data_IF_141446051133
#
_entry.id   IF_141446051133
#
_cell.length_a   1.000
_cell.length_b   1.000
_cell.length_c   1.000
_cell.angle_alpha   90.00
_cell.angle_beta   90.00
_cell.angle_gamma   90.00
#
_symmetry.space_group_name_H-M   'P 1'
#
loop_
_entity.id
_entity.type
_entity.pdbx_description
1 polymer ?
#
# COMPACT_ATOMS: atom_id res chain seq x y z
N UNK A 1 -2.93 13.88 59.08
CA UNK A 1 -3.01 13.02 57.76
C UNK A 1 -4.10 12.54 57.98
N UNK A 2 -5.13 13.01 56.83
CA UNK A 2 -6.61 12.77 56.87
C UNK A 2 -6.53 11.43 55.33
N UNK A 3 -6.76 10.31 55.44
CA UNK A 3 -7.21 9.22 55.04
C UNK A 3 -8.01 9.09 53.99
N UNK A 4 -7.86 9.17 52.85
CA UNK A 4 -8.94 9.65 51.23
C UNK A 4 -10.21 8.25 51.51
N UNK A 5 -11.24 9.14 52.04
CA UNK A 5 -12.35 8.11 51.98
C UNK A 5 -12.62 7.22 50.85
N UNK A 6 -12.85 5.89 51.57
CA UNK A 6 -13.07 4.95 50.34
C UNK A 6 -13.80 5.09 49.06
N UNK A 7 -13.78 4.71 47.71
CA UNK A 7 -14.17 5.17 46.47
C UNK A 7 -15.87 4.74 47.08
N UNK A 8 -16.92 5.52 46.49
CA UNK A 8 -17.96 5.24 46.57
C UNK A 8 -18.21 4.13 45.71
N UNK A 9 -18.96 3.36 46.48
CA UNK A 9 -19.26 1.68 46.54
C UNK A 9 -20.04 1.43 44.72
N UNK A 10 -19.55 1.35 43.78
CA UNK A 10 -20.07 1.52 42.58
C UNK A 10 -21.46 0.83 42.79
N UNK A 11 -22.66 1.61 42.26
CA UNK A 11 -23.92 1.37 42.52
C UNK A 11 -24.07 0.02 41.28
N UNK A 12 -23.46 -1.29 41.54
CA UNK A 12 -23.07 -2.30 40.43
C UNK A 12 -25.05 -2.74 40.44
N UNK A 13 -25.90 -2.45 39.65
CA UNK A 13 -27.54 -3.09 39.51
C UNK A 13 -27.24 -4.72 39.47
N UNK A 14 -28.01 -5.10 40.14
CA UNK A 14 -27.72 -6.52 40.80
C UNK A 14 -28.58 -7.43 40.05
N UNK A 15 -28.96 -6.53 38.53
CA UNK A 15 -29.76 -7.34 38.17
C UNK A 15 -29.31 -8.11 36.38
N UNK A 16 -29.08 -9.09 36.61
CA UNK A 16 -28.74 -10.33 35.55
C UNK A 16 -29.42 -9.98 34.62
N UNK A 17 -30.74 -9.63 34.18
CA UNK A 17 -31.18 -9.25 33.22
C UNK A 17 -30.29 -7.80 32.43
N UNK A 18 -29.71 -6.62 33.19
CA UNK A 18 -29.49 -5.99 32.79
C UNK A 18 -28.31 -6.17 32.21
N UNK A 19 -27.63 -6.97 32.88
CA UNK A 19 -26.08 -7.64 32.54
C UNK A 19 -26.27 -8.42 31.19
N UNK A 20 -27.22 -9.26 31.16
CA UNK A 20 -27.78 -10.07 29.84
C UNK A 20 -27.33 -9.18 28.22
N UNK A 21 -28.40 -7.71 29.08
CA UNK A 21 -28.76 -6.73 27.53
C UNK A 21 -27.77 -6.38 27.04
N UNK A 22 -26.62 -5.94 28.18
CA UNK A 22 -25.59 -5.21 28.01
C UNK A 22 -24.41 -6.30 26.88
N UNK A 23 -24.37 -7.75 27.71
CA UNK A 23 -23.67 -8.86 27.08
C UNK A 23 -23.80 -8.92 25.27
N UNK A 24 -25.65 -9.45 25.59
CA UNK A 24 -25.46 -9.16 24.32
C UNK A 24 -25.28 -8.19 23.13
N UNK A 25 -25.82 -6.54 23.27
CA UNK A 25 -25.25 -5.43 22.86
C UNK A 25 -23.93 -5.83 22.26
N UNK A 26 -22.57 -6.10 23.61
CA UNK A 26 -21.39 -5.41 23.53
C UNK A 26 -20.70 -7.00 22.46
N UNK A 27 -21.36 -8.16 22.17
CA UNK A 27 -21.25 -9.37 21.26
C UNK A 27 -21.44 -8.69 19.90
N UNK A 28 -23.05 -8.20 19.67
CA UNK A 28 -23.40 -7.51 18.50
C UNK A 28 -22.07 -6.44 18.24
N UNK A 29 -21.95 -5.92 18.92
CA UNK A 29 -20.55 -5.00 18.29
C UNK A 29 -19.27 -5.42 18.17
N UNK A 30 -18.86 -6.64 19.04
CA UNK A 30 -17.43 -7.18 18.72
C UNK A 30 -18.03 -7.61 17.22
N UNK A 31 -19.16 -8.27 17.06
CA UNK A 31 -19.20 -9.30 15.78
C UNK A 31 -19.35 -7.88 14.57
N UNK A 32 -19.64 -7.44 14.54
CA UNK A 32 -20.01 -6.31 13.63
C UNK A 32 -18.03 -5.48 13.15
N UNK A 33 -17.34 -5.61 14.40
CA UNK A 33 -16.26 -5.18 14.22
C UNK A 33 -14.44 -6.40 14.12
N UNK A 34 -15.52 -7.55 14.46
CA UNK A 34 -14.34 -8.59 14.04
C UNK A 34 -14.97 -8.51 12.40
N UNK A 35 -16.27 -8.56 11.73
CA UNK A 35 -16.18 -8.62 10.10
C UNK A 35 -15.68 -7.40 9.73
N UNK A 36 -15.23 -6.40 10.44
CA UNK A 36 -14.74 -5.31 9.51
C UNK A 36 -13.38 -5.38 9.41
N UNK A 37 -12.43 -6.11 10.36
CA UNK A 37 -11.66 -6.22 10.55
C UNK A 37 -10.69 -7.25 9.59
N UNK A 38 -11.13 -8.35 9.94
CA UNK A 38 -11.09 -9.71 9.10
C UNK A 38 -11.38 -8.83 7.24
N UNK A 39 -12.51 -8.23 6.86
CA UNK A 39 -12.07 -7.28 5.73
C UNK A 39 -11.32 -6.64 5.43
N UNK A 40 -10.42 -5.84 6.13
CA UNK A 40 -9.28 -4.49 5.98
C UNK A 40 -8.37 -5.49 5.69
N UNK A 41 -8.11 -6.43 7.11
CA UNK A 41 -7.02 -7.63 7.07
C UNK A 41 -6.81 -8.10 5.53
N UNK A 42 -8.09 -8.59 4.81
CA UNK A 42 -7.76 -9.09 3.78
C UNK A 42 -7.50 -8.16 2.70
N UNK A 43 -7.83 -7.15 2.74
CA UNK A 43 -8.22 -5.80 1.58
C UNK A 43 -6.05 -5.74 1.75
N UNK A 44 -5.69 -5.51 3.02
CA UNK A 44 -3.93 -5.32 3.45
C UNK A 44 -3.08 -6.60 2.53
N UNK A 45 -3.90 -7.74 2.77
CA UNK A 45 -3.53 -8.87 1.93
C UNK A 45 -2.69 -8.77 0.61
N UNK A 46 -4.04 -8.27 0.12
CA UNK A 46 -3.83 -8.16 -1.74
C UNK A 46 -2.72 -7.14 -2.11
N UNK A 47 -2.03 -8.04 -3.00
CA UNK A 47 -1.14 -7.50 -3.97
C UNK A 47 -0.98 -7.68 -5.67
N UNK A 48 -0.50 -7.54 -5.80
CA UNK A 48 -0.22 -8.14 -7.40
C UNK A 48 -0.03 -9.60 -7.42
N UNK A 49 0.48 -10.09 -6.73
CA UNK A 49 1.73 -11.42 -6.93
C UNK A 49 -0.29 -12.00 -6.42
N UNK A 50 -1.23 -12.20 -5.46
CA UNK A 50 -2.30 -12.80 -5.47
C UNK A 50 -3.51 -12.43 -5.89
N UNK A 51 -3.78 -11.15 -6.29
CA UNK A 51 -5.21 -10.87 -6.31
C UNK A 51 -5.14 -11.00 -8.00
N UNK A 52 -4.44 -10.98 -8.87
CA UNK A 52 -4.65 -10.62 -10.60
C UNK A 52 -4.68 -9.30 -11.38
N UNK A 53 -4.42 -8.52 -10.23
CA UNK A 53 -3.95 -7.01 -10.11
C UNK A 53 -2.41 -6.56 -11.06
N UNK A 54 -2.84 -5.76 -12.17
CA UNK A 54 -0.85 -5.14 -12.59
C UNK A 54 -0.45 -4.79 -11.45
N UNK A 55 1.05 -4.79 -11.32
CA UNK A 55 2.29 -4.80 -10.20
C UNK A 55 2.32 -3.13 -10.75
N UNK A 56 1.75 -2.22 -11.67
CA UNK A 56 1.36 -1.08 -11.35
C UNK A 56 0.67 -0.57 -10.46
N UNK A 57 -0.39 -1.24 -9.99
CA UNK A 57 -1.15 -0.40 -8.99
C UNK A 57 -1.00 -0.41 -7.40
N UNK A 58 -0.31 -1.71 -7.19
CA UNK A 58 0.77 -1.34 -5.95
C UNK A 58 1.63 -0.56 -5.33
N UNK A 59 1.78 0.06 -6.58
CA UNK A 59 2.43 1.38 -6.15
C UNK A 59 4.45 1.11 -5.71
N UNK A 60 4.47 1.66 -4.78
CA UNK A 60 6.28 1.72 -4.39
C UNK A 60 6.03 0.77 -3.58
N UNK A 61 5.46 0.58 -2.49
CA UNK A 61 5.32 -0.08 -0.97
C UNK A 61 5.38 -1.88 -1.84
N UNK A 62 5.14 -2.06 -2.94
CA UNK A 62 5.62 -3.33 -4.07
C UNK A 62 6.67 -3.57 -3.64
N UNK A 63 7.42 -5.23 -3.00
CA UNK A 63 8.91 -5.80 -2.95
C UNK A 63 8.90 -5.85 -4.41
N UNK A 64 10.59 -5.93 -4.43
CA UNK A 64 11.16 -5.86 -5.49
C UNK A 64 11.00 -7.20 -6.39
N UNK A 65 10.67 -6.72 -7.46
CA UNK A 65 9.80 -8.42 -8.54
C UNK A 65 11.19 -9.01 -8.78
N UNK A 66 12.63 -8.58 -8.56
CA UNK A 66 13.70 -9.29 -8.72
C UNK A 66 14.47 -8.90 -7.86
N UNK A 67 15.49 -9.56 -7.02
CA UNK A 67 16.67 -9.60 -6.31
C UNK A 67 17.45 -10.08 -7.22
N UNK A 68 18.78 -9.24 -7.12
CA UNK A 68 19.72 -9.98 -7.92
C UNK A 68 20.65 -10.83 -6.97
N UNK A 69 21.10 -12.52 -7.18
CA UNK A 69 21.56 -13.34 -6.95
C UNK A 69 22.84 -13.12 -6.56
N UNK A 70 23.09 -11.94 -7.31
CA UNK A 70 24.51 -11.79 -7.43
C UNK A 70 25.36 -11.14 -6.50
N UNK A 71 26.55 -11.26 -6.17
CA UNK A 71 27.16 -10.46 -5.46
C UNK A 71 27.51 -8.99 -5.89
N UNK A 72 27.42 -8.28 -4.99
CA UNK A 72 27.51 -6.90 -5.04
C UNK A 72 29.59 -6.69 -6.24
N UNK A 73 29.49 -6.45 -7.05
CA UNK A 73 30.58 -6.13 -7.63
C UNK A 73 31.87 -5.03 -7.03
N UNK A 74 31.25 -4.32 -6.35
CA UNK A 74 31.92 -2.53 -5.87
C UNK A 74 32.50 -2.01 -6.54
N UNK A 75 32.39 -2.26 -8.11
CA UNK A 75 32.69 -1.28 -9.13
C UNK A 75 32.27 -0.44 -10.10
N UNK A 76 32.16 0.75 -9.94
CA UNK A 76 31.53 1.89 -10.81
C UNK A 76 30.27 1.30 -11.50
N UNK A 77 29.33 2.04 -12.00
CA UNK A 77 28.48 1.92 -12.94
C UNK A 77 29.09 2.68 -14.23
N UNK A 78 29.06 1.86 -15.34
CA UNK A 78 29.42 2.48 -16.49
C UNK A 78 31.07 1.57 -17.01
N UNK A 79 31.07 2.58 -18.47
CA UNK A 79 32.54 1.85 -18.90
C UNK A 79 34.10 1.39 -18.01
N UNK A 80 34.46 1.06 -18.41
CA UNK A 80 35.77 0.74 -18.00
C UNK A 80 36.46 2.25 -17.44
N UNK A 81 37.60 2.28 -16.47
CA UNK A 81 38.25 3.95 -16.80
C UNK A 81 39.56 4.09 -17.72
N UNK A 82 39.04 4.97 -18.40
CA UNK A 82 39.63 5.58 -19.86
C UNK A 82 39.08 4.42 -21.11
N UNK A 83 38.36 3.97 -21.12
CA UNK A 83 36.87 3.36 -22.45
C UNK A 83 36.70 5.30 -22.56
N UNK A 84 36.60 5.58 -23.76
CA UNK A 84 35.61 6.47 -24.76
C UNK A 84 34.38 5.93 -24.73
N UNK A 85 33.71 6.69 -24.27
CA UNK A 85 31.79 7.21 -24.33
C UNK A 85 31.49 6.87 -25.16
N UNK A 86 30.76 6.38 -26.18
CA UNK A 86 30.47 6.41 -27.18
C UNK A 86 28.43 6.77 -26.99
N UNK A 87 28.55 7.63 -26.55
CA UNK A 87 26.87 8.78 -26.73
C UNK A 87 27.08 9.07 -27.58
N UNK A 88 25.65 8.92 -28.28
CA UNK A 88 24.92 9.81 -29.53
C UNK A 88 24.81 10.70 -29.40
N UNK A 89 25.27 11.55 -29.71
CA UNK A 89 24.92 13.14 -29.30
C UNK A 89 23.73 13.38 -30.73
N UNK A 90 22.83 14.27 -30.02
CA UNK A 90 21.65 15.09 -31.21
C UNK A 90 22.16 15.65 -32.30
N UNK A 91 22.38 15.12 -33.53
CA UNK A 91 22.84 16.09 -34.51
C UNK A 91 21.61 17.06 -34.97
N UNK A 92 22.12 18.39 -35.46
CA UNK A 92 21.04 19.59 -35.70
C UNK A 92 20.09 18.85 -36.56
N UNK A 93 20.64 17.81 -37.75
CA UNK A 93 19.53 18.12 -38.91
C UNK A 93 19.19 16.27 -38.86
N UNK A 94 18.61 15.29 -38.38
CA UNK A 94 18.39 14.21 -38.58
C UNK A 94 17.92 14.04 -39.67
N UNK A 95 18.03 12.59 -40.48
CA UNK A 95 18.19 12.02 -41.97
C UNK A 95 16.85 11.84 -41.95
N UNK A 96 16.05 11.44 -40.52
CA UNK A 96 14.57 11.12 -41.10
C UNK A 96 13.75 11.98 -39.63
N UNK A 97 12.54 12.44 -40.03
CA UNK A 97 11.55 13.15 -38.63
C UNK A 97 10.22 12.23 -38.79
N UNK A 98 9.71 11.74 -38.14
CA UNK A 98 8.70 10.79 -38.25
C UNK A 98 7.39 11.49 -36.98
N UNK A 99 6.84 12.32 -37.77
CA UNK A 99 5.84 12.72 -36.31
C UNK A 99 4.67 11.75 -36.39
N UNK A 100 3.96 11.27 -35.04
CA UNK A 100 3.35 10.97 -34.14
C UNK A 100 2.27 11.68 -34.00
N UNK A 101 0.87 11.17 -34.90
CA UNK A 101 0.25 11.28 -34.09
C UNK A 101 -0.89 10.54 -33.76
N UNK A 102 -2.18 10.98 -32.60
CA UNK A 102 -3.07 10.12 -31.88
C UNK A 102 -3.84 10.14 -32.91
N UNK A 103 -5.20 8.78 -33.76
CA UNK A 103 -5.75 8.90 -34.53
C UNK A 103 -6.86 9.79 -34.48
N UNK A 104 -7.66 10.00 -33.13
CA UNK A 104 -8.23 11.13 -33.13
C UNK A 104 -7.71 12.18 -31.85
N UNK A 105 -8.41 13.51 -31.81
CA UNK A 105 -8.30 14.36 -30.86
C UNK A 105 -8.60 14.38 -29.75
N UNK A 106 -8.54 14.34 -28.36
CA UNK A 106 -9.40 14.06 -27.17
C UNK A 106 -10.41 15.17 -26.99
N UNK A 107 -10.12 16.47 -27.49
CA UNK A 107 -10.66 18.03 -27.39
C UNK A 107 -11.26 18.22 -28.80
N UNK A 108 -11.18 17.84 -29.55
CA UNK A 108 -11.87 18.65 -30.82
C UNK A 108 -12.36 17.19 -32.13
N UNK A 109 -12.08 16.20 -31.51
CA UNK A 109 -11.82 15.02 -32.73
C UNK A 109 -13.37 13.77 -32.65
N UNK A 110 -14.27 14.57 -32.12
CA UNK A 110 -15.44 13.86 -32.13
C UNK A 110 -16.49 13.74 -33.38
#
# INVERSE_FOLDING_TARGET
>A
MASPAPPAALDIPADVAFYQAIIAELRAQNAVLLARVAELERQLGLHSGNSGKPPSSDGLKKPPRTSSLRAASGKPSGGQSGHPGKTLSRVAHPDTTIDHFPPSCSGCGA
#
